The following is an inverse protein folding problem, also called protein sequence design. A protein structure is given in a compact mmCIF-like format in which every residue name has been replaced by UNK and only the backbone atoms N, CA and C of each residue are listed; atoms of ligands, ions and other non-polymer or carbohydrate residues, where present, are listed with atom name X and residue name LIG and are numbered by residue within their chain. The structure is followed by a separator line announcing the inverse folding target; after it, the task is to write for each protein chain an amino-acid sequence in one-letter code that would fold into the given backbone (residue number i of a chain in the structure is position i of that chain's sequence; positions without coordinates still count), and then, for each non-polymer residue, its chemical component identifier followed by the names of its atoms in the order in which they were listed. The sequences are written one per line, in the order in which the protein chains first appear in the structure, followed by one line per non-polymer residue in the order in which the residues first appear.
data_IF_772701404602
#
_entry.id   IF_772701404602
#
_cell.length_a   1.000
_cell.length_b   1.000
_cell.length_c   1.000
_cell.angle_alpha   90.00
_cell.angle_beta   90.00
_cell.angle_gamma   90.00
#
_symmetry.space_group_name_H-M   'P 1'
#
loop_
_entity.id
_entity.type
_entity.pdbx_description
1 polymer ?
#
# COMPACT_ATOMS: atom_id res chain seq x y z
N UNK A 1 -10.04 5.52 -1.37
CA UNK A 1 -9.88 4.66 -0.41
C UNK A 1 -9.54 3.56 0.55
N UNK A 2 -9.09 3.14 1.77
CA UNK A 2 -8.59 1.69 2.07
C UNK A 2 -9.85 0.88 2.35
N UNK A 3 -10.88 0.63 1.42
CA UNK A 3 -12.25 0.12 1.53
C UNK A 3 -12.64 -1.08 0.96
N UNK A 4 -14.02 -1.93 0.82
CA UNK A 4 -13.89 -3.15 0.11
C UNK A 4 -14.31 -2.54 -1.39
N UNK A 5 -15.07 -1.39 -1.67
CA UNK A 5 -14.95 -1.22 -3.06
C UNK A 5 -14.10 -0.39 -3.65
N UNK A 6 -13.22 -0.46 -3.49
CA UNK A 6 -12.32 -0.16 -3.85
C UNK A 6 -10.85 -1.73 -4.44
N UNK A 7 -11.47 -1.90 -5.82
CA UNK A 7 -10.50 -2.89 -6.38
C UNK A 7 -8.98 -3.10 -6.20
N UNK A 8 -8.40 -1.93 -5.86
CA UNK A 8 -6.80 -2.13 -5.68
C UNK A 8 -6.18 -2.33 -4.30
N UNK A 9 -7.43 -1.60 -3.15
CA UNK A 9 -6.94 -1.99 -1.71
C UNK A 9 -7.47 -3.69 -1.49
N UNK A 10 -8.82 -3.80 -2.56
CA UNK A 10 -8.72 -5.57 -2.25
C UNK A 10 -7.84 -6.18 -2.40
N UNK A 11 -6.89 -5.89 -3.87
CA UNK A 11 -5.62 -7.01 -3.81
C UNK A 11 -4.45 -6.41 -2.92
N UNK A 12 -3.94 -5.64 -2.58
CA UNK A 12 -3.53 -5.65 -1.46
C UNK A 12 -3.77 -6.39 -0.07
N UNK A 13 -5.43 -6.51 0.24
CA UNK A 13 -6.15 -7.08 1.26
C UNK A 13 -5.78 -8.31 1.18
N UNK A 14 -5.98 -9.13 0.37
CA UNK A 14 -6.36 -10.32 -0.49
C UNK A 14 -4.76 -10.63 -0.51
N UNK A 15 -4.19 -10.00 -0.50
CA UNK A 15 -2.40 -10.64 -0.60
C UNK A 15 -1.72 -10.93 0.69
N UNK A 16 -2.49 -9.53 1.80
CA UNK A 16 -2.03 -9.84 2.84
C UNK A 16 -3.37 -10.94 4.06
N UNK A 17 -4.19 -11.13 3.36
CA UNK A 17 -5.18 -12.32 3.98
C UNK A 17 -4.24 -14.03 3.83
N UNK A 18 -3.74 -13.69 2.31
CA UNK A 18 -3.22 -15.52 2.03
C UNK A 18 -2.17 -15.73 2.31
N UNK A 19 -1.04 -14.50 2.93
CA UNK A 19 0.27 -14.84 3.48
C UNK A 19 -0.35 -14.15 5.34
N UNK A 20 -1.06 -14.25 5.86
CA UNK A 20 -1.62 -14.04 7.11
C UNK A 20 -0.93 -13.15 8.02
N UNK A 21 -0.61 -12.04 6.92
CA UNK A 21 0.08 -10.85 7.02
C UNK A 21 -1.54 -9.42 7.85
N UNK A 22 -1.19 -9.22 9.07
CA UNK A 22 -1.92 -7.98 9.23
C UNK A 22 -1.69 -6.86 8.55
N UNK A 23 -2.86 -5.99 8.31
CA UNK A 23 -2.45 -4.69 7.68
C UNK A 23 -3.04 -3.95 8.87
N UNK A 24 -2.42 -2.73 8.96
CA UNK A 24 -2.51 -1.39 9.72
C UNK A 24 -3.12 -0.28 8.62
N UNK A 25 -3.71 -0.02 8.52
CA UNK A 25 -4.17 1.45 7.61
C UNK A 25 -4.12 2.41 8.61
N UNK A 26 -3.09 3.48 8.31
CA UNK A 26 -2.66 4.80 8.77
C UNK A 26 -2.31 5.79 8.08
N UNK A 27 -2.71 6.84 8.46
CA UNK A 27 -2.47 7.96 7.43
C UNK A 27 -1.13 8.60 8.15
N UNK A 28 0.00 8.12 7.68
CA UNK A 28 1.31 8.79 7.55
C UNK A 28 1.43 10.08 8.45
N UNK A 29 2.55 9.79 9.35
CA UNK A 29 2.42 11.51 9.76
C UNK A 29 3.44 12.58 8.84
N UNK A 30 4.24 11.84 8.13
CA UNK A 30 5.04 12.29 6.71
C UNK A 30 4.00 12.57 5.79
N UNK A 31 4.73 12.82 4.50
CA UNK A 31 4.65 13.06 2.93
C UNK A 31 5.18 12.06 2.39
N UNK A 32 4.27 11.43 1.18
CA UNK A 32 5.22 10.16 0.70
C UNK A 32 5.05 10.89 -0.70
N UNK A 33 5.64 10.07 -2.13
CA UNK A 33 5.34 10.35 -3.68
C UNK A 33 4.04 10.11 -3.46
N UNK A 34 3.42 9.17 -3.43
CA UNK A 34 1.81 9.55 -3.04
C UNK A 34 0.54 10.39 -3.34
N UNK A 35 1.31 11.34 -3.04
CA UNK A 35 0.97 12.65 -2.59
C UNK A 35 0.98 12.94 -4.53
N UNK A 36 1.70 13.03 -5.31
CA UNK A 36 1.71 13.29 -7.03
C UNK A 36 1.05 12.87 -7.47
N UNK A 37 1.60 11.29 -7.28
CA UNK A 37 0.89 10.48 -7.99
C UNK A 37 -0.94 10.15 -8.02
N UNK A 38 -1.72 10.70 -6.63
CA UNK A 38 -2.69 10.63 -6.49
C UNK A 38 -3.27 12.36 -6.72
N UNK A 39 -2.48 13.56 -7.28
CA UNK A 39 -2.59 14.26 -8.16
C UNK A 39 -2.20 14.15 -9.64
N UNK A 40 -1.26 13.43 -10.18
CA UNK A 40 -1.71 12.90 -11.97
C UNK A 40 -2.81 11.94 -11.95
N UNK A 41 -4.08 11.58 -11.11
CA UNK A 41 -5.03 11.10 -11.17
C UNK A 41 -4.93 9.02 -11.29
N UNK A 42 -4.20 8.71 -10.82
CA UNK A 42 -3.33 7.34 -10.18
C UNK A 42 -3.90 7.39 -8.80
N UNK A 43 -4.56 6.09 -8.42
CA UNK A 43 -4.84 5.78 -7.33
C UNK A 43 -3.68 5.03 -6.75
N UNK A 44 -3.10 5.46 -5.56
CA UNK A 44 -1.72 5.30 -4.71
C UNK A 44 -1.89 4.78 -3.17
N UNK A 45 -1.04 3.55 -3.12
CA UNK A 45 -1.28 3.47 -1.27
C UNK A 45 0.34 2.99 -0.91
N UNK A 46 0.79 3.51 0.02
CA UNK A 46 1.73 3.78 0.85
C UNK A 46 1.89 2.11 1.05
N UNK A 47 3.27 1.43 0.93
CA UNK A 47 3.04 0.28 1.82
C UNK A 47 4.47 -0.05 2.59
N UNK A 48 4.91 -0.66 3.47
CA UNK A 48 5.78 -0.61 4.52
C UNK A 48 5.58 -2.18 5.11
N UNK A 49 6.44 -3.35 4.53
CA UNK A 49 6.27 -4.70 5.01
C UNK A 49 7.39 -4.58 5.79
N UNK A 50 7.27 -4.24 7.02
CA UNK A 50 8.19 -3.96 8.60
C UNK A 50 7.45 -4.53 9.84
N UNK A 51 6.91 -5.22 9.65
CA UNK A 51 6.45 -6.11 11.16
C UNK A 51 7.39 -6.49 12.29
N UNK A 52 7.42 -6.20 13.28
CA UNK A 52 7.93 -6.33 14.48
C UNK A 52 9.33 -5.14 14.40
N UNK A 53 8.90 -4.03 13.44
CA UNK A 53 10.26 -3.45 13.61
C UNK A 53 9.90 -2.12 14.06
N UNK A 54 11.09 -1.30 15.10
CA UNK A 54 10.57 0.30 15.78
C UNK A 54 11.03 0.96 14.41
N UNK A 55 9.59 2.03 14.57
CA UNK A 55 9.84 3.06 14.13
C UNK A 55 10.97 4.02 14.04
N UNK A 56 12.00 3.69 13.35
CA UNK A 56 13.37 4.30 13.34
C UNK A 56 13.63 5.15 12.31
N UNK A 57 12.72 5.74 11.42
CA UNK A 57 12.95 6.25 10.60
C UNK A 57 13.68 7.82 10.41
N UNK A 58 14.75 8.28 10.03
CA UNK A 58 15.82 9.06 10.41
C UNK A 58 16.68 9.49 11.46
N UNK A 59 16.22 8.27 12.53
CA UNK A 59 16.64 8.06 13.30
C UNK A 59 18.25 7.19 13.51
N UNK A 60 19.27 7.55 14.82
CA UNK A 60 20.33 6.72 14.75
C UNK A 60 20.26 5.56 14.89
N UNK A 61 21.01 4.73 13.82
CA UNK A 61 21.32 3.05 13.86
C UNK A 61 19.84 2.62 13.19
N UNK A 62 19.24 3.80 12.36
CA UNK A 62 17.83 2.73 11.62
C UNK A 62 18.58 1.55 11.06
N UNK A 63 17.48 0.50 11.18
CA UNK A 63 17.46 -0.58 10.71
C UNK A 63 16.51 -1.80 10.64
N UNK A 64 16.45 -2.64 9.46
CA UNK A 64 15.51 -3.58 9.82
C UNK A 64 16.22 -5.10 9.65
N UNK A 65 15.57 -5.80 10.54
CA UNK A 65 15.68 -7.53 10.43
C UNK A 65 15.31 -8.25 9.13
N UNK A 66 16.70 -9.08 8.80
CA UNK A 66 17.18 -9.71 7.35
C UNK A 66 15.41 -10.53 7.13
N UNK A 67 14.78 -11.31 8.11
CA UNK A 67 13.84 -12.08 7.92
C UNK A 67 12.66 -10.99 7.77
N UNK A 68 12.59 -9.53 8.21
CA UNK A 68 11.51 -8.92 8.13
C UNK A 68 11.79 -8.25 6.65
N UNK A 69 13.05 -8.20 6.54
CA UNK A 69 13.09 -7.88 4.68
C UNK A 69 12.58 -8.92 3.60
N UNK A 70 13.06 -10.01 4.14
CA UNK A 70 12.78 -11.39 3.38
C UNK A 70 11.41 -11.09 3.38
N UNK A 71 10.70 -11.73 3.96
CA UNK A 71 9.26 -11.88 4.07
C UNK A 71 8.35 -10.21 3.27
N UNK A 72 8.90 -9.56 3.38
CA UNK A 72 8.56 -7.92 2.65
C UNK A 72 8.67 -8.59 1.24
N UNK A 73 9.50 -9.19 0.73
CA UNK A 73 9.72 -9.48 -0.68
C UNK A 73 8.84 -10.36 -1.39
N UNK A 74 8.16 -11.68 -0.61
CA UNK A 74 7.29 -12.34 -0.21
C UNK A 74 6.00 -11.41 -0.59
N UNK A 75 5.91 -10.86 0.22
CA UNK A 75 4.42 -9.95 0.90
C UNK A 75 4.36 -8.94 -0.47
N UNK A 76 5.18 -8.37 -1.59
CA UNK A 76 5.11 -7.47 -3.06
C UNK A 76 5.44 -8.47 -3.99
N UNK A 77 5.73 -9.65 -3.69
CA UNK A 77 5.23 -10.39 -5.06
C UNK A 77 4.10 -10.83 -5.19
N UNK A 78 3.01 -10.90 -3.94
CA UNK A 78 2.13 -11.40 -3.69
C UNK A 78 0.87 -9.84 -4.31
N UNK A 79 1.64 -8.63 -3.58
CA UNK A 79 1.00 -8.01 -4.08
C UNK A 79 0.73 -7.42 -5.59
N UNK A 80 1.92 -7.84 -6.03
CA UNK A 80 2.13 -7.26 -7.10
C UNK A 80 1.31 -8.50 -8.71
N UNK A 81 1.27 -9.54 -8.33
CA UNK A 81 0.93 -10.32 -8.93
C UNK A 81 -0.99 -10.25 -8.70
N UNK A 82 -1.31 -9.68 -7.41
CA UNK A 82 -3.04 -9.27 -7.56
C UNK A 82 -3.42 -7.95 -8.04
N UNK A 83 -2.31 -6.88 -8.07
CA UNK A 83 -2.90 -5.94 -8.72
C UNK A 83 -2.40 -5.91 -10.06
N UNK A 84 -1.85 -7.00 -10.80
CA UNK A 84 -1.67 -7.46 -12.04
C UNK A 84 -2.50 -7.98 -12.42
N UNK A 85 -3.81 -8.84 -12.17
CA UNK A 85 -4.67 -9.43 -12.30
C UNK A 85 -5.91 -9.02 -12.07
N UNK A 86 -6.13 -7.89 -11.71
CA UNK A 86 -7.52 -6.79 -11.01
C UNK A 86 -8.70 -6.99 -12.11
N UNK A 87 -9.63 -7.59 -12.38
CA UNK A 87 -10.52 -7.64 -13.84
C UNK A 87 -10.98 -6.23 -14.10
N UNK A 88 -10.28 -6.21 -15.45
CA UNK A 88 -10.56 -5.39 -16.12
C UNK A 88 -11.88 -4.48 -16.28
N UNK A 89 -13.15 -5.07 -16.24
CA UNK A 89 -14.33 -4.18 -16.10
C UNK A 89 -14.32 -3.51 -14.40
N UNK A 90 -12.80 -3.81 -13.29
CA UNK A 90 -12.87 -3.22 -12.28
C UNK A 90 -12.45 -1.49 -12.23
N UNK A 91 -11.61 -1.98 -13.32
CA UNK A 91 -10.46 -0.72 -13.25
C UNK A 91 -10.33 0.16 -14.53
N UNK A 92 -11.75 0.35 -15.56
CA UNK A 92 -12.01 1.25 -16.26
C UNK A 92 -11.77 2.56 -16.05
N UNK A 93 -11.90 2.82 -14.98
CA UNK A 93 -12.02 4.48 -14.59
C UNK A 93 -10.83 4.25 -13.53
N UNK A 94 -9.60 4.33 -13.02
CA UNK A 94 -8.84 4.16 -11.88
C UNK A 94 -9.03 5.89 -10.85
N UNK A 95 -9.73 6.97 -11.67
CA UNK A 95 -9.81 7.90 -10.93
C UNK A 95 -11.13 8.02 -9.82
N UNK A 96 -12.10 7.51 -9.97
CA UNK A 96 -13.66 6.86 -9.21
C UNK A 96 -12.88 6.26 -7.81
N UNK A 97 -11.81 5.59 -7.57
CA UNK A 97 -10.89 5.63 -6.24
C UNK A 97 -10.07 6.74 -5.63
N UNK A 98 -10.34 8.15 -6.37
CA UNK A 98 -9.21 8.53 -5.50
C UNK A 98 -10.51 9.83 -5.19
N UNK A 99 -9.74 10.54 -4.27
CA UNK A 99 -10.83 12.00 -3.65
C UNK A 99 -10.65 13.45 -3.82
N UNK A 100 -11.14 14.03 -4.12
CA UNK A 100 -10.70 15.52 -4.08
C UNK A 100 -10.30 15.60 -3.27
N UNK A 101 -9.20 16.32 -2.94
CA UNK A 101 -8.04 17.08 -2.04
C UNK A 101 -8.78 18.58 -2.38
N UNK A 102 -9.77 18.78 -2.10
CA UNK A 102 -10.12 20.58 -1.82
C UNK A 102 -9.12 20.35 -0.32
N UNK A 103 -8.02 21.44 -1.08
CA UNK A 103 -7.48 22.61 -0.47
C UNK A 103 -8.23 23.36 0.50
N UNK A 104 -8.46 23.02 1.53
CA UNK A 104 -8.35 24.38 2.66
C UNK A 104 -7.11 24.80 2.96
#
# INVERSE_FOLDING_TARGET
MANSTNPFWNAIQSAANDLNIPLITAVPPGSTDARYVRLAGVPAFGLSPQQNTPTLLHAVNEYLGVDTFLNGIDFYEKVIKNLANIPANEVQNPRTYLYDTIIV
#
